data_IF_384175368210
#
_entry.id   IF_384175368210
#
_cell.length_a   1.000
_cell.length_b   1.000
_cell.length_c   1.000
_cell.angle_alpha   90.00
_cell.angle_beta   90.00
_cell.angle_gamma   90.00
#
_symmetry.space_group_name_H-M   'P 1'
#
loop_
_entity.id
_entity.type
_entity.pdbx_description
1 polymer ?
#
# COMPACT_ATOMS: atom_id res chain seq x y z
N UNK A 1 20.53 39.70 46.23
CA UNK A 1 19.93 39.09 45.47
C UNK A 1 20.05 39.22 44.12
N UNK A 2 20.39 37.82 43.54
CA UNK A 2 21.17 37.33 42.27
C UNK A 2 19.71 36.80 41.61
N UNK A 3 19.31 37.47 40.29
CA UNK A 3 18.04 37.29 39.59
C UNK A 3 18.40 35.59 39.00
N UNK A 4 17.89 34.43 39.36
CA UNK A 4 18.47 33.84 38.60
C UNK A 4 17.29 33.14 37.36
N UNK A 5 17.49 33.69 36.35
CA UNK A 5 16.89 33.29 35.19
C UNK A 5 16.80 32.30 34.20
N UNK A 6 15.57 31.61 34.74
CA UNK A 6 15.85 30.20 34.25
C UNK A 6 14.62 30.06 33.09
N UNK A 7 16.36 29.58 31.78
CA UNK A 7 15.70 29.53 30.69
C UNK A 7 14.97 27.86 30.46
N UNK A 8 14.19 27.99 30.29
CA UNK A 8 13.04 26.38 30.20
C UNK A 8 13.43 26.57 28.51
N UNK A 9 14.00 25.51 27.81
CA UNK A 9 14.58 24.95 26.83
C UNK A 9 13.47 23.43 26.81
N UNK A 10 12.42 24.41 26.21
CA UNK A 10 11.53 23.36 25.32
C UNK A 10 12.03 22.88 24.57
N UNK A 11 12.38 21.60 25.08
CA UNK A 11 12.71 20.31 24.60
C UNK A 11 11.65 19.77 23.73
N UNK A 12 11.32 19.92 22.98
CA UNK A 12 10.16 19.29 22.01
C UNK A 12 10.86 18.02 22.27
N UNK A 13 10.37 16.33 22.94
CA UNK A 13 10.21 15.26 22.67
C UNK A 13 9.98 15.01 21.13
N UNK A 14 10.98 14.41 20.54
CA UNK A 14 11.12 13.95 19.08
C UNK A 14 9.23 13.25 18.38
N UNK A 15 8.69 14.11 17.96
CA UNK A 15 7.23 13.20 17.69
C UNK A 15 7.69 11.90 17.16
N UNK A 16 7.09 10.90 18.16
CA UNK A 16 7.32 9.49 18.02
C UNK A 16 6.76 8.78 17.15
N UNK A 17 7.05 9.28 15.08
CA UNK A 17 7.21 8.73 14.11
C UNK A 17 8.38 7.74 14.20
N UNK A 18 8.24 6.79 13.73
CA UNK A 18 9.40 5.84 13.50
C UNK A 18 9.64 5.81 12.24
N UNK A 19 11.13 6.04 12.27
CA UNK A 19 11.93 6.23 10.88
C UNK A 19 11.93 4.74 9.72
N UNK A 20 11.66 4.63 8.91
CA UNK A 20 11.68 3.45 8.16
C UNK A 20 13.04 2.00 8.48
N UNK A 21 14.24 3.23 8.80
CA UNK A 21 15.11 2.06 9.39
C UNK A 21 14.91 1.22 10.50
N UNK A 22 13.92 1.18 11.70
CA UNK A 22 13.59 0.25 12.32
C UNK A 22 12.33 -0.77 11.72
N UNK A 23 12.19 -0.53 10.81
CA UNK A 23 11.49 -1.47 10.14
C UNK A 23 11.75 -2.47 8.93
N UNK A 24 11.53 -3.77 9.33
CA UNK A 24 12.87 -4.88 8.56
C UNK A 24 12.31 -6.30 8.03
N UNK A 25 11.94 -6.57 6.92
CA UNK A 25 11.70 -7.95 6.70
C UNK A 25 12.90 -9.09 6.92
N UNK A 26 12.50 -10.13 7.95
CA UNK A 26 13.82 -11.03 8.52
C UNK A 26 13.25 -11.93 7.73
N UNK A 27 14.14 -12.82 7.02
CA UNK A 27 13.60 -14.08 6.27
C UNK A 27 14.68 -15.15 7.08
N UNK A 28 13.90 -16.00 7.10
CA UNK A 28 14.01 -17.27 7.69
C UNK A 28 14.55 -18.40 7.05
N UNK A 29 13.36 -18.69 6.02
CA UNK A 29 13.63 -19.93 4.80
C UNK A 29 12.27 -19.07 3.90
N UNK A 30 12.42 -19.57 2.73
CA UNK A 30 11.64 -19.03 1.53
C UNK A 30 10.09 -19.46 2.16
N UNK A 31 9.67 -19.81 2.78
CA UNK A 31 8.28 -19.70 3.56
C UNK A 31 7.95 -19.39 4.69
N UNK A 32 9.04 -18.89 5.51
CA UNK A 32 9.00 -18.23 7.16
C UNK A 32 9.63 -17.05 7.03
N UNK A 33 8.64 -15.73 7.09
CA UNK A 33 9.35 -14.42 7.10
C UNK A 33 8.89 -13.95 8.83
N UNK A 34 9.21 -12.53 8.93
CA UNK A 34 8.44 -11.74 9.95
C UNK A 34 8.55 -10.22 9.48
N UNK A 35 8.19 -9.47 9.67
CA UNK A 35 8.01 -8.07 9.78
C UNK A 35 8.34 -8.20 11.33
N UNK A 36 9.76 -7.26 11.38
CA UNK A 36 9.91 -6.95 12.78
C UNK A 36 10.08 -5.17 12.47
N UNK A 37 9.87 -5.04 13.81
CA UNK A 37 10.14 -3.65 14.24
C UNK A 37 11.20 -3.72 15.53
N UNK A 38 12.20 -3.05 15.69
CA UNK A 38 13.16 -2.43 16.00
C UNK A 38 12.89 -1.88 17.57
N UNK A 39 13.02 -1.94 18.51
CA UNK A 39 12.71 -1.32 19.70
C UNK A 39 13.85 -0.30 19.98
N UNK A 40 14.05 0.72 20.57
CA UNK A 40 15.12 1.65 21.16
C UNK A 40 15.50 0.93 22.44
N UNK A 41 14.93 0.05 22.92
CA UNK A 41 15.46 -0.25 23.87
C UNK A 41 15.94 -1.69 24.07
N UNK A 42 15.70 -2.54 22.56
CA UNK A 42 16.35 -3.74 22.58
C UNK A 42 14.89 -4.72 22.37
N UNK A 43 13.82 -4.31 22.83
CA UNK A 43 12.83 -4.93 22.67
C UNK A 43 11.43 -4.76 21.93
N UNK A 44 11.78 -5.26 20.24
CA UNK A 44 11.32 -4.79 19.27
C UNK A 44 9.98 -6.25 19.62
N UNK A 45 9.30 -5.70 18.56
CA UNK A 45 8.19 -7.25 18.16
C UNK A 45 8.21 -7.94 16.85
N UNK A 46 7.85 -8.81 16.42
CA UNK A 46 8.26 -9.41 14.92
C UNK A 46 6.51 -9.98 14.98
N UNK A 47 5.94 -9.63 13.73
CA UNK A 47 4.63 -10.62 12.74
C UNK A 47 4.93 -11.29 12.18
N UNK A 48 4.69 -13.23 12.41
CA UNK A 48 5.10 -14.10 11.96
C UNK A 48 4.07 -13.71 10.01
N UNK A 49 5.19 -13.95 8.98
CA UNK A 49 4.31 -14.45 8.05
C UNK A 49 5.23 -15.67 7.40
N UNK A 50 4.16 -16.98 7.49
CA UNK A 50 4.38 -18.38 7.41
C UNK A 50 3.86 -18.63 5.78
N UNK A 51 4.76 -17.55 4.98
CA UNK A 51 4.33 -17.82 3.54
C UNK A 51 5.19 -16.91 2.59
N UNK A 52 5.67 -17.00 1.66
CA UNK A 52 6.30 -16.72 0.38
C UNK A 52 6.16 -15.06 0.34
N UNK A 53 7.42 -14.30 0.66
CA UNK A 53 7.16 -13.26 0.97
C UNK A 53 7.86 -12.48 -0.83
N UNK A 54 7.53 -11.71 -1.75
CA UNK A 54 7.33 -11.03 -2.87
C UNK A 54 7.96 -9.79 -2.81
N UNK A 55 7.15 -8.92 -1.93
CA UNK A 55 7.69 -7.91 -2.07
C UNK A 55 7.83 -7.29 -0.89
N UNK A 56 8.12 -6.27 -0.11
CA UNK A 56 8.28 -5.33 1.09
C UNK A 56 9.12 -4.14 0.54
N UNK A 57 7.70 -3.39 1.61
CA UNK A 57 7.53 -1.79 1.56
C UNK A 57 7.92 -1.02 2.42
N UNK A 58 7.71 0.26 2.74
CA UNK A 58 7.53 1.16 3.89
C UNK A 58 7.12 2.31 3.32
N UNK A 59 6.29 2.86 4.24
CA UNK A 59 5.29 4.18 3.85
C UNK A 59 4.13 4.51 4.88
N UNK A 60 4.40 5.74 5.34
CA UNK A 60 2.53 6.04 5.54
C UNK A 60 1.54 6.29 4.25
N UNK A 61 0.91 4.67 4.26
CA UNK A 61 0.16 4.81 3.31
C UNK A 61 -1.30 5.43 3.76
N UNK A 62 -1.49 5.69 4.96
CA UNK A 62 -3.48 5.85 5.05
C UNK A 62 -2.62 7.82 5.97
N UNK A 63 -2.15 8.18 5.89
CA UNK A 63 -1.30 9.24 6.13
C UNK A 63 -1.67 9.94 7.77
N UNK A 64 -1.16 9.52 8.74
CA UNK A 64 -1.34 9.79 9.91
C UNK A 64 0.05 10.24 10.59
N UNK A 65 1.03 10.22 10.00
CA UNK A 65 2.73 10.64 10.11
C UNK A 65 3.65 9.28 10.24
N UNK A 66 2.72 7.91 10.52
CA UNK A 66 3.34 7.34 11.11
C UNK A 66 4.00 6.19 9.77
N UNK A 67 4.96 5.76 9.15
CA UNK A 67 5.39 4.66 8.45
C UNK A 67 4.44 3.42 8.84
N UNK A 68 3.92 3.06 7.84
CA UNK A 68 3.49 1.77 7.75
C UNK A 68 4.27 0.49 7.42
N UNK A 69 3.82 -0.47 6.81
CA UNK A 69 4.70 -1.96 6.30
C UNK A 69 3.82 -2.01 5.43
N UNK A 70 4.36 -1.87 4.02
CA UNK A 70 3.21 -2.96 2.98
C UNK A 70 3.59 -4.12 2.47
N UNK A 71 3.31 -5.49 2.60
CA UNK A 71 3.75 -6.36 2.06
C UNK A 71 3.30 -7.34 0.94
N UNK A 72 4.31 -7.50 0.44
CA UNK A 72 3.78 -8.52 -0.96
C UNK A 72 3.91 -9.96 -0.43
N UNK A 73 2.44 -10.66 -0.13
CA UNK A 73 2.66 -12.19 0.16
C UNK A 73 1.65 -13.04 -0.72
N UNK A 74 2.36 -14.95 -0.98
CA UNK A 74 1.90 -15.79 -1.73
C UNK A 74 0.86 -16.88 -0.72
N UNK A 75 -0.33 -16.31 -1.04
CA UNK A 75 -1.23 -17.40 0.10
C UNK A 75 -2.47 -17.20 -0.08
N UNK A 76 -3.37 -18.38 0.75
CA UNK A 76 -4.98 -18.32 -0.03
C UNK A 76 -5.11 -17.10 1.10
N UNK A 77 -6.67 -16.52 1.25
CA UNK A 77 -7.14 -16.23 2.35
C UNK A 77 -8.61 -16.77 2.64
N UNK A 78 -9.27 -16.30 3.92
CA UNK A 78 -10.52 -16.70 4.06
C UNK A 78 -11.81 -16.71 2.75
N UNK A 79 -11.55 -15.47 2.77
CA UNK A 79 -12.64 -15.31 1.47
C UNK A 79 -11.93 -15.20 -0.03
N UNK A 80 -10.84 -16.00 -0.21
CA UNK A 80 -10.42 -16.27 -1.54
C UNK A 80 -9.22 -17.49 -1.75
N UNK A 81 -9.63 -18.65 -1.50
CA UNK A 81 -8.86 -19.95 -1.41
C UNK A 81 -7.90 -20.33 -2.14
N UNK A 82 -8.37 -19.74 -3.60
CA UNK A 82 -7.10 -19.36 -4.47
C UNK A 82 -5.56 -19.00 -4.03
N UNK A 83 -4.33 -19.92 -4.18
CA UNK A 83 -3.10 -19.28 -3.90
C UNK A 83 -2.93 -18.30 -4.78
N UNK A 84 -2.36 -16.91 -4.20
CA UNK A 84 -2.14 -15.63 -5.80
C UNK A 84 -1.33 -14.64 -4.95
N UNK A 85 -0.37 -14.31 -5.29
CA UNK A 85 0.12 -12.62 -4.50
C UNK A 85 -1.37 -11.99 -4.14
N UNK A 86 -0.80 -11.55 -2.59
CA UNK A 86 -1.26 -10.52 -2.28
C UNK A 86 -0.88 -9.49 -1.37
N UNK A 87 -1.73 -8.29 -1.02
CA UNK A 87 -1.03 -7.57 -0.40
C UNK A 87 -2.00 -7.09 0.67
N UNK A 88 -0.85 -7.31 2.04
CA UNK A 88 -1.04 -6.69 3.49
C UNK A 88 -0.51 -5.61 3.91
N UNK A 89 -1.26 -5.23 4.46
CA UNK A 89 -0.53 -3.96 5.26
C UNK A 89 -0.84 -4.14 6.95
N UNK A 90 0.51 -3.18 7.20
CA UNK A 90 0.44 -2.99 9.09
C UNK A 90 0.78 -2.08 9.36
N UNK A 91 0.18 -1.58 10.45
CA UNK A 91 0.65 -0.70 10.94
C UNK A 91 1.63 -0.82 12.48
N UNK A 92 2.42 0.30 12.40
CA UNK A 92 3.40 0.47 14.37
C UNK A 92 2.08 1.06 15.28
N UNK A 93 1.53 0.20 15.85
CA UNK A 93 0.72 0.90 17.20
C UNK A 93 1.73 0.85 18.56
N UNK A 94 1.55 1.85 19.18
CA UNK A 94 2.47 2.75 20.42
C UNK A 94 3.99 2.09 20.31
N UNK A 95 4.51 2.46 18.94
CA UNK A 95 5.84 2.52 18.59
C UNK A 95 6.35 1.34 19.14
N UNK A 96 5.92 0.14 19.21
CA UNK A 96 6.26 -1.24 19.30
C UNK A 96 5.88 -2.26 18.57
N UNK A 97 3.90 -2.03 18.41
CA UNK A 97 3.23 -3.75 18.07
C UNK A 97 2.88 -3.47 16.83
N UNK A 98 3.50 -4.39 15.93
CA UNK A 98 2.68 -4.59 14.63
C UNK A 98 1.47 -5.16 14.93
N UNK A 99 0.43 -4.27 14.12
CA UNK A 99 -1.30 -4.74 14.19
C UNK A 99 -0.99 -4.76 12.73
N UNK A 100 -2.21 -5.65 11.80
CA UNK A 100 -2.47 -5.70 11.05
C UNK A 100 -3.54 -4.24 10.57
N UNK A 101 -3.59 -3.62 9.58
CA UNK A 101 -4.25 -2.52 9.25
C UNK A 101 -4.67 -2.78 7.97
N UNK A 102 -4.77 -3.90 6.95
CA UNK A 102 -5.44 -4.13 5.99
C UNK A 102 -4.84 -5.86 5.78
N UNK A 103 -5.66 -6.74 5.22
CA UNK A 103 -4.76 -8.24 5.00
C UNK A 103 -5.84 -8.26 3.84
N UNK A 104 -5.54 -7.80 2.83
CA UNK A 104 -6.48 -7.79 1.05
C UNK A 104 -6.31 -9.22 0.65
N UNK A 105 -7.69 -9.97 0.12
CA UNK A 105 -8.32 -11.01 -0.32
C UNK A 105 -7.50 -11.02 -1.75
N UNK A 106 -8.10 -9.51 -2.32
CA UNK A 106 -8.29 -9.29 -3.64
C UNK A 106 -8.15 -7.78 -3.72
N UNK A 107 -7.18 -7.21 -4.56
CA UNK A 107 -7.28 -5.83 -5.20
C UNK A 107 -8.71 -5.87 -6.68
N UNK A 108 -9.06 -4.96 -7.56
CA UNK A 108 -9.47 -4.63 -8.65
C UNK A 108 -9.25 -6.44 -10.21
N UNK A 109 -7.89 -6.49 -10.00
CA UNK A 109 -7.67 -7.33 -10.67
C UNK A 109 -6.47 -8.56 -9.86
N UNK A 110 -6.31 -10.38 -9.96
CA UNK A 110 -5.17 -10.70 -9.79
C UNK A 110 -4.23 -9.85 -9.71
N UNK A 111 -3.33 -9.19 -8.85
CA UNK A 111 -2.43 -8.74 -8.27
C UNK A 111 -1.02 -9.45 -8.71
N UNK A 112 0.07 -8.78 -9.48
CA UNK A 112 1.41 -9.09 -9.97
C UNK A 112 2.39 -8.48 -9.28
N UNK A 113 2.37 -7.26 -8.49
CA UNK A 113 3.33 -6.71 -8.34
C UNK A 113 3.05 -5.16 -7.83
N UNK A 114 3.48 -4.41 -6.45
CA UNK A 114 3.13 -3.07 -6.27
C UNK A 114 4.31 -2.26 -6.05
N UNK A 115 4.09 -1.11 -5.84
CA UNK A 115 4.97 -0.06 -5.05
C UNK A 115 3.96 1.22 -4.49
N UNK A 116 4.30 1.19 -3.33
CA UNK A 116 4.14 2.69 -2.58
C UNK A 116 4.75 4.11 -3.49
N UNK A 117 3.92 4.84 -3.66
CA UNK A 117 3.96 6.19 -4.03
C UNK A 117 3.40 7.35 -4.00
N UNK A 118 4.38 8.63 -3.97
CA UNK A 118 3.84 9.39 -4.31
C UNK A 118 3.14 10.07 -5.04
N UNK A 119 1.45 10.31 -5.46
CA UNK A 119 1.66 10.95 -6.89
C UNK A 119 0.30 11.95 -6.07
N UNK A 120 0.96 13.59 -6.95
CA UNK A 120 0.58 14.84 -6.42
C UNK A 120 0.34 14.91 -4.79
N UNK A 121 1.79 14.49 -4.41
CA UNK A 121 2.15 14.56 -2.57
C UNK A 121 1.28 13.61 -1.88
N UNK A 122 0.72 13.17 -2.35
CA UNK A 122 -0.54 11.75 -1.49
C UNK A 122 0.27 10.48 -1.91
N UNK A 123 -0.14 9.81 -0.60
CA UNK A 123 0.30 8.38 -0.46
C UNK A 123 -0.71 7.41 -1.50
N UNK A 124 0.06 6.66 -2.45
CA UNK A 124 -0.80 5.90 -3.07
C UNK A 124 -0.13 4.57 -2.98
N UNK A 125 -0.75 3.39 -3.81
CA UNK A 125 -0.34 2.27 -3.77
C UNK A 125 -0.19 2.12 -5.99
N UNK A 126 0.56 1.96 -6.37
CA UNK A 126 0.57 1.57 -7.65
C UNK A 126 0.98 0.26 -7.85
N UNK A 127 0.32 -0.01 -8.52
CA UNK A 127 -0.28 -1.94 -8.83
C UNK A 127 0.69 -2.38 -10.44
N UNK A 128 0.68 -3.54 -10.08
CA UNK A 128 0.63 -4.13 -11.51
C UNK A 128 -0.64 -5.55 -10.86
N UNK A 129 -1.39 -5.53 -12.24
CA UNK A 129 -2.00 -6.40 -12.21
C UNK A 129 -2.52 -7.05 -13.69
N UNK A 130 -3.35 -8.40 -13.91
CA UNK A 130 -2.99 -8.92 -14.46
C UNK A 130 -4.33 -8.51 -15.06
N UNK A 131 -4.49 -8.04 -16.32
CA UNK A 131 -5.40 -7.56 -17.48
C UNK A 131 -6.38 -8.57 -17.95
N UNK A 132 -7.60 -8.38 -18.52
CA UNK A 132 -8.79 -9.14 -19.17
C UNK A 132 -8.11 -10.36 -20.22
N UNK A 133 -7.08 -9.40 -21.11
CA UNK A 133 -6.35 -10.26 -22.78
C UNK A 133 -5.06 -10.98 -21.82
N UNK A 134 -5.32 -12.34 -22.24
CA UNK A 134 -3.52 -12.94 -21.90
C UNK A 134 -2.99 -12.58 -21.85
N UNK A 135 -1.93 -12.64 -20.94
CA UNK A 135 -0.09 -12.31 -21.36
C UNK A 135 -0.26 -10.43 -20.92
N UNK A 136 -1.79 -9.77 -20.74
CA UNK A 136 -1.37 -8.74 -20.75
C UNK A 136 -1.86 -8.09 -19.51
N UNK A 137 -1.00 -6.98 -18.96
CA UNK A 137 -0.86 -6.36 -17.42
C UNK A 137 -1.53 -5.26 -17.42
N UNK A 138 -2.04 -4.60 -16.77
CA UNK A 138 -2.46 -3.15 -16.01
C UNK A 138 -1.67 -2.71 -15.33
N UNK A 139 -1.63 -1.14 -14.68
CA UNK A 139 -1.20 -0.93 -13.59
C UNK A 139 -1.72 0.42 -13.18
N UNK A 140 -3.04 0.30 -12.07
CA UNK A 140 -3.73 0.74 -11.38
C UNK A 140 -3.35 1.55 -10.04
N UNK A 141 -3.69 2.71 -9.94
CA UNK A 141 -3.72 3.39 -8.38
C UNK A 141 -4.70 3.25 -7.78
N UNK A 142 -4.33 3.07 -6.11
CA UNK A 142 -4.89 2.94 -5.09
C UNK A 142 -4.70 4.03 -3.78
N UNK A 143 -5.73 4.66 -3.23
CA UNK A 143 -5.57 5.06 -1.80
C UNK A 143 -5.76 4.44 -1.33
N UNK A 144 -5.35 4.53 0.23
CA UNK A 144 -5.87 4.13 1.40
C UNK A 144 -7.49 5.14 1.77
N UNK A 145 -8.72 4.31 1.91
CA UNK A 145 -9.91 5.02 2.45
C UNK A 145 -10.42 4.24 3.84
N UNK A 146 -10.37 5.10 4.99
CA UNK A 146 -11.29 4.38 5.60
C UNK A 146 -10.46 2.80 6.05
N UNK A 147 -10.87 2.21 5.35
CA UNK A 147 -10.42 0.71 6.45
C UNK A 147 -10.03 -0.16 5.05
N UNK A 148 -9.61 0.57 4.10
CA UNK A 148 -8.33 -0.62 3.17
C UNK A 148 -8.41 0.68 1.61
N UNK A 149 -7.66 -0.20 0.44
CA UNK A 149 -7.86 0.54 -0.63
C UNK A 149 -9.04 0.54 -1.55
N UNK A 150 -8.65 1.70 -1.52
CA UNK A 150 -10.02 2.59 -2.62
C UNK A 150 -9.38 2.53 -4.10
N UNK A 151 -9.74 2.26 -5.21
CA UNK A 151 -9.46 2.10 -6.48
C UNK A 151 -9.51 3.86 -6.97
N UNK A 152 -8.35 4.53 -8.19
CA UNK A 152 -8.37 5.88 -8.00
C UNK A 152 -8.56 5.94 -9.57
N UNK A 153 -7.81 4.75 -10.48
CA UNK A 153 -7.86 4.98 -11.70
C UNK A 153 -6.51 4.16 -12.58
N UNK A 154 -6.33 3.72 -13.25
CA UNK A 154 -5.93 3.02 -14.41
C UNK A 154 -4.44 3.82 -14.88
N UNK A 155 -3.40 3.37 -14.62
CA UNK A 155 -1.85 4.30 -14.94
C UNK A 155 -2.07 3.56 -16.42
N UNK A 156 -2.40 2.87 -16.77
CA UNK A 156 -1.81 2.22 -18.20
C UNK A 156 -2.73 0.57 -18.07
N UNK A 157 -2.75 0.57 -19.23
CA UNK A 157 -3.84 -1.15 -19.91
C UNK A 157 -2.34 -1.73 -20.62
N UNK A 158 -2.88 -3.42 -21.02
CA UNK A 158 -2.47 -3.43 -21.91
C UNK A 158 -0.75 -4.41 -22.37
N UNK A 159 -0.34 -3.51 -21.42
CA UNK A 159 1.37 -3.84 -21.23
C UNK A 159 1.46 -4.81 -21.19
N UNK A 160 3.10 -5.37 -21.72
CA UNK A 160 3.84 -6.91 -21.78
C UNK A 160 3.88 -6.63 -20.29
N UNK A 161 4.74 -7.82 -19.89
CA UNK A 161 5.11 -7.73 -18.18
C UNK A 161 5.94 -6.78 -18.07
N UNK A 162 7.23 -7.11 -19.07
CA UNK A 162 8.93 -6.56 -18.78
C UNK A 162 8.34 -5.12 -18.87
N UNK A 163 7.90 -4.50 -19.63
CA UNK A 163 7.39 -2.87 -19.64
C UNK A 163 6.68 -2.29 -18.54
N UNK A 164 5.44 -3.19 -18.21
CA UNK A 164 5.19 -2.81 -16.51
C UNK A 164 5.95 -3.03 -15.39
N UNK A 165 6.61 -4.35 -15.56
CA UNK A 165 7.66 -4.07 -14.44
C UNK A 165 8.70 -2.91 -14.75
N UNK A 166 9.45 -2.94 -15.79
CA UNK A 166 9.92 -0.95 -15.92
C UNK A 166 9.68 -0.07 -15.48
N UNK A 167 8.27 0.19 -15.82
CA UNK A 167 7.79 1.19 -15.45
C UNK A 167 7.28 1.63 -14.01
N UNK A 168 6.81 0.09 -12.72
CA UNK A 168 6.69 0.34 -11.92
C UNK A 168 8.17 0.84 -11.06
N UNK A 169 9.47 0.16 -11.50
CA UNK A 169 10.91 0.32 -11.16
C UNK A 169 10.97 1.82 -10.89
N UNK A 170 11.17 2.12 -12.27
CA UNK A 170 11.54 3.26 -12.93
C UNK A 170 10.76 4.49 -12.33
N UNK A 171 9.80 4.44 -10.81
CA UNK A 171 9.18 5.48 -10.12
C UNK A 171 9.70 5.90 -9.23
N UNK A 172 9.59 7.72 -9.40
CA UNK A 172 8.95 8.66 -10.20
C UNK A 172 9.66 8.62 -11.75
N UNK A 173 9.27 8.52 -12.78
CA UNK A 173 9.70 8.49 -14.21
C UNK A 173 10.65 9.65 -14.07
N UNK A 174 12.13 9.41 -14.32
CA UNK A 174 12.74 10.36 -14.62
C UNK A 174 12.38 11.79 -15.69
N UNK A 175 12.71 13.43 -15.09
CA UNK A 175 11.89 14.15 -16.00
C UNK A 175 13.04 14.07 -17.56
N UNK A 176 14.02 13.52 -17.40
CA UNK A 176 14.96 13.83 -18.53
C UNK A 176 14.13 13.09 -20.00
N UNK A 177 14.15 14.07 -21.21
CA UNK A 177 14.09 13.82 -22.85
C UNK A 177 13.06 12.90 -23.15
N UNK A 178 11.76 13.35 -22.84
CA UNK A 178 10.51 12.90 -23.61
C UNK A 178 10.35 13.66 -24.65
N UNK A 179 10.73 13.15 -25.98
CA UNK A 179 9.95 14.16 -27.19
C UNK A 179 9.08 14.11 -26.80
N UNK A 180 8.22 15.52 -26.77
CA UNK A 180 6.63 16.04 -26.84
C UNK A 180 5.79 14.99 -27.49
N UNK A 181 4.74 14.11 -26.30
CA UNK A 181 3.83 12.96 -26.90
C UNK A 181 3.40 14.15 -26.02
N UNK A 182 1.85 14.43 -26.57
CA UNK A 182 1.14 15.45 -25.94
C UNK A 182 0.67 14.29 -24.64
N UNK A 183 0.43 14.86 -23.17
CA UNK A 183 -0.24 13.77 -22.34
C UNK A 183 -1.77 13.70 -22.84
N UNK A 184 -1.84 12.62 -23.11
CA UNK A 184 -3.09 11.46 -23.17
C UNK A 184 -3.74 12.28 -22.37
N UNK A 185 -5.14 13.48 -22.62
CA UNK A 185 -6.04 13.68 -22.17
C UNK A 185 -6.27 12.71 -20.74
N UNK A 186 -6.64 13.34 -19.75
CA UNK A 186 -7.31 12.58 -18.70
C UNK A 186 -8.95 12.85 -19.30
N UNK A 187 -8.95 12.50 -20.16
CA UNK A 187 -10.85 12.39 -20.78
C UNK A 187 -11.21 11.14 -19.79
N UNK A 188 -11.97 11.58 -18.21
CA UNK A 188 -12.55 10.55 -17.80
C UNK A 188 -13.93 10.33 -19.08
N UNK A 189 -13.73 9.42 -19.58
CA UNK A 189 -14.98 8.73 -20.14
C UNK A 189 -15.84 7.91 -19.39
N UNK A 190 -15.97 8.38 -18.74
CA UNK A 190 -17.42 8.16 -17.89
C UNK A 190 -18.75 7.86 -19.13
N UNK A 191 -18.56 6.11 -19.55
CA UNK A 191 -19.88 5.62 -20.01
C UNK A 191 -21.05 5.06 -19.22
N UNK A 192 -22.11 5.95 -19.48
CA UNK A 192 -23.14 5.85 -18.66
C UNK A 192 -23.91 4.55 -19.19
N UNK A 193 -23.65 4.24 -20.40
CA UNK A 193 -24.36 3.12 -21.48
C UNK A 193 -24.44 1.72 -20.83
N UNK A 194 -24.84 1.01 -19.98
CA UNK A 194 -24.60 -0.72 -20.25
C UNK A 194 -25.18 -1.34 -19.07
N UNK A 195 -25.62 -0.77 -17.85
CA UNK A 195 -26.57 -1.37 -17.03
C UNK A 195 -27.69 -0.93 -16.85
N UNK A 196 -29.04 -1.73 -17.28
CA UNK A 196 -30.48 -1.59 -16.81
C UNK A 196 -29.96 -1.38 -15.17
N UNK A 197 -30.82 -0.08 -14.97
CA UNK A 197 -30.99 -0.34 -12.94
C UNK A 197 -31.81 -1.38 -12.84
N UNK A 198 -31.44 -2.42 -11.55
CA UNK A 198 -32.26 -3.21 -10.95
C UNK A 198 -32.64 -2.20 -10.05
N UNK A 199 -34.05 -2.59 -9.58
CA UNK A 199 -34.50 -1.53 -8.69
C UNK A 199 -34.12 -2.00 -7.25
N UNK A 200 -33.34 -1.18 -6.32
CA UNK A 200 -33.15 -1.14 -5.00
C UNK A 200 -34.01 -1.26 -4.45
N UNK A 201 -34.32 -2.44 -3.67
CA UNK A 201 -35.39 -2.91 -2.89
C UNK A 201 -34.48 -2.36 -1.34
N UNK A 202 -35.13 -1.58 -0.43
CA UNK A 202 -34.85 -1.38 1.13
C UNK A 202 -34.65 -2.20 1.52
N UNK A 203 -34.10 -3.62 2.26
CA UNK A 203 -34.79 -4.49 3.10
C UNK A 203 -34.43 -3.75 4.54
N UNK A 204 -35.28 -3.53 5.59
CA UNK A 204 -35.83 -3.28 6.59
C UNK A 204 -34.71 -3.70 7.72
N UNK A 205 -34.44 -2.34 8.65
CA UNK A 205 -34.49 -2.72 10.01
C UNK A 205 -34.93 -3.64 10.59
N UNK A 206 -34.35 -4.91 11.47
CA UNK A 206 -34.47 -5.22 12.43
C UNK A 206 -33.96 -4.82 13.79
N UNK A 207 -35.03 -3.83 14.84
CA UNK A 207 -34.88 -4.01 16.28
C UNK A 207 -35.63 -4.78 16.86
N UNK A 208 -34.98 -6.00 18.04
CA UNK A 208 -35.62 -6.27 18.68
C UNK A 208 -34.32 -6.75 19.60
#
# INVERSE_FOLDING_TARGET
MPLLVLLLALFRLPDGGHTEDTLRLVTVSDTLHYVQVAGYDGRGECWPLPYPVYRFQTGDINGDGRTDVLVGVIKSTRYDPQVARRLFIFKVYKDRYIRPLWMGSRLSRPLVDFRFVHIDGQPRVLTIERDTTPERYLMAVYRWRSFGLDFVAYHARGLPFDEARQRLEDWPIPLEGRPSRPPLSLTISYNPGGRKAAPITPNYFYTT
#
